data_IF_222015158656
#
_entry.id   IF_222015158656
#
_cell.length_a   1.000
_cell.length_b   1.000
_cell.length_c   1.000
_cell.angle_alpha   90.00
_cell.angle_beta   90.00
_cell.angle_gamma   90.00
#
_symmetry.space_group_name_H-M   'P 1'
#
loop_
_entity.id
_entity.type
_entity.pdbx_description
1 polymer ?
#
# COMPACT_ATOMS: atom_id res chain seq x y z
N UNK A 1 39.30 17.10 -52.54
CA UNK A 1 39.32 17.89 -51.19
C UNK A 1 37.30 18.07 -51.71
N UNK A 2 36.95 17.07 -52.28
CA UNK A 2 35.40 17.84 -52.61
C UNK A 2 34.38 16.68 -51.88
N UNK A 3 35.02 15.43 -51.96
CA UNK A 3 34.38 14.18 -50.91
C UNK A 3 33.82 14.42 -49.18
N UNK A 4 35.25 15.27 -49.02
CA UNK A 4 35.65 15.44 -47.38
C UNK A 4 34.36 16.21 -47.30
N UNK A 5 34.51 17.72 -47.66
CA UNK A 5 33.45 18.90 -47.32
C UNK A 5 32.25 18.46 -47.71
N UNK A 6 31.50 16.67 -48.57
CA UNK A 6 30.44 16.71 -48.66
C UNK A 6 29.71 15.87 -47.52
N UNK A 7 31.11 15.18 -47.13
CA UNK A 7 30.65 14.03 -45.72
C UNK A 7 29.80 14.99 -44.10
N UNK A 8 30.88 15.88 -44.30
CA UNK A 8 30.73 17.38 -42.98
C UNK A 8 29.09 17.90 -42.96
N UNK A 9 28.99 17.80 -44.73
CA UNK A 9 27.65 18.81 -45.20
C UNK A 9 26.10 17.84 -44.83
N UNK A 10 26.67 16.86 -44.61
CA UNK A 10 25.41 15.92 -45.00
C UNK A 10 25.49 15.20 -43.33
N UNK A 11 26.70 14.86 -42.76
CA UNK A 11 26.55 14.74 -40.88
C UNK A 11 25.80 15.85 -40.59
N UNK A 12 26.26 17.03 -41.20
CA UNK A 12 25.71 18.39 -40.32
C UNK A 12 24.17 18.64 -40.77
N UNK A 13 24.08 17.98 -41.66
CA UNK A 13 22.04 18.07 -42.17
C UNK A 13 21.86 17.38 -41.34
N UNK A 14 21.96 16.17 -40.97
CA UNK A 14 21.34 15.35 -40.18
C UNK A 14 21.77 15.19 -39.06
N UNK A 15 22.32 15.68 -37.98
CA UNK A 15 22.82 16.09 -36.78
C UNK A 15 21.69 17.36 -36.82
N UNK A 16 21.41 18.23 -37.55
CA UNK A 16 20.51 19.53 -37.42
C UNK A 16 18.94 18.99 -38.42
N UNK A 17 18.68 18.04 -38.37
CA UNK A 17 17.59 17.31 -38.46
C UNK A 17 17.53 16.19 -37.14
N UNK A 18 18.22 15.78 -36.38
CA UNK A 18 17.68 15.16 -35.17
C UNK A 18 17.56 16.20 -33.96
N UNK A 19 18.36 17.61 -34.41
CA UNK A 19 18.13 18.43 -33.41
C UNK A 19 16.65 19.32 -33.28
N UNK A 20 16.19 19.12 -34.80
CA UNK A 20 15.08 20.12 -35.15
C UNK A 20 13.99 18.61 -34.70
N UNK A 21 13.85 17.70 -35.26
CA UNK A 21 13.19 16.24 -34.52
C UNK A 21 13.01 16.53 -33.34
N UNK A 22 14.04 16.55 -32.36
CA UNK A 22 14.25 16.64 -30.89
C UNK A 22 13.91 17.89 -30.40
N UNK A 23 13.80 18.94 -31.25
CA UNK A 23 13.16 20.14 -30.66
C UNK A 23 11.25 20.17 -30.89
N UNK A 24 11.11 19.50 -31.80
CA UNK A 24 9.62 19.18 -32.28
C UNK A 24 9.35 17.88 -31.09
N UNK A 25 9.69 17.09 -30.53
CA UNK A 25 9.13 16.60 -29.64
C UNK A 25 9.40 16.95 -28.14
N UNK A 26 10.13 17.75 -27.81
CA UNK A 26 10.70 18.92 -26.81
C UNK A 26 9.18 20.11 -26.90
N UNK A 27 8.31 20.01 -27.80
CA UNK A 27 6.79 20.99 -28.11
C UNK A 27 5.91 19.69 -27.74
N UNK A 28 6.12 18.51 -28.08
CA UNK A 28 5.32 18.23 -27.91
C UNK A 28 5.01 16.91 -26.40
N UNK A 29 5.82 17.59 -25.63
CA UNK A 29 5.93 16.96 -24.34
C UNK A 29 6.43 16.23 -24.13
N UNK A 30 7.20 15.21 -22.77
CA UNK A 30 8.56 14.33 -22.48
C UNK A 30 7.66 13.28 -22.12
N UNK A 31 7.71 12.35 -22.98
CA UNK A 31 7.29 11.00 -22.58
C UNK A 31 8.21 10.52 -21.89
N UNK A 32 8.19 10.17 -20.49
CA UNK A 32 8.80 9.09 -19.48
C UNK A 32 8.25 7.88 -18.85
N UNK A 33 7.19 7.21 -20.12
CA UNK A 33 6.51 6.06 -19.91
C UNK A 33 6.76 5.23 -21.08
N UNK A 34 6.51 4.03 -20.73
CA UNK A 34 6.87 2.85 -21.46
C UNK A 34 5.89 3.17 -22.84
N UNK A 35 5.75 2.93 -23.96
CA UNK A 35 4.92 3.64 -25.46
C UNK A 35 3.81 2.70 -24.62
N UNK A 36 4.41 1.47 -24.38
CA UNK A 36 2.72 0.41 -24.71
C UNK A 36 1.82 0.69 -23.26
N UNK A 37 1.99 1.68 -22.48
CA UNK A 37 1.43 1.99 -21.25
C UNK A 37 1.23 3.16 -21.29
N UNK A 38 1.33 3.97 -22.44
CA UNK A 38 0.29 5.28 -22.87
C UNK A 38 -0.83 5.21 -23.35
N UNK A 39 -1.68 6.04 -22.32
CA UNK A 39 -3.24 5.93 -22.63
C UNK A 39 -3.80 4.70 -21.67
N UNK A 40 -3.04 3.90 -21.32
CA UNK A 40 -3.81 2.80 -20.44
C UNK A 40 -3.92 3.02 -19.01
N UNK A 41 -4.99 3.03 -18.23
CA UNK A 41 -4.94 3.10 -16.65
C UNK A 41 -4.28 2.02 -16.12
N UNK A 42 -3.10 2.48 -15.56
CA UNK A 42 -2.55 1.55 -14.27
C UNK A 42 -2.57 1.03 -13.00
N UNK A 43 -3.18 -0.17 -13.03
CA UNK A 43 -3.36 -0.91 -11.65
C UNK A 43 -2.37 -0.48 -10.73
N UNK A 44 -2.66 -0.35 -9.57
CA UNK A 44 -1.35 -0.81 -8.23
C UNK A 44 -0.98 -2.09 -8.68
N UNK A 45 0.07 -2.15 -8.86
CA UNK A 45 0.32 -3.77 -9.14
C UNK A 45 0.32 -4.56 -8.35
N UNK A 46 -0.40 -3.93 -7.10
CA UNK A 46 0.06 -4.82 -5.64
C UNK A 46 -1.55 -4.66 -5.32
N UNK A 47 -2.05 -5.54 -4.61
CA UNK A 47 -2.91 -5.86 -3.50
C UNK A 47 -2.96 -5.39 -2.78
N UNK A 48 -3.77 -3.75 -2.54
CA UNK A 48 -3.14 -2.59 -1.23
C UNK A 48 -3.60 -3.46 0.05
N UNK A 49 -5.34 -4.00 -0.42
CA UNK A 49 -5.67 -4.55 1.36
C UNK A 49 -5.20 -5.50 1.60
N UNK A 50 -4.79 -6.44 0.97
CA UNK A 50 -3.86 -7.28 1.29
C UNK A 50 -2.92 -6.79 2.40
N UNK A 51 -2.32 -6.18 1.71
CA UNK A 51 -1.23 -5.53 2.78
C UNK A 51 -1.70 -4.63 3.71
N UNK A 52 -2.81 -3.97 3.81
CA UNK A 52 -3.23 -3.71 4.98
C UNK A 52 -3.86 -4.35 5.43
N UNK A 53 -4.54 -5.34 4.70
CA UNK A 53 -5.35 -6.66 6.34
C UNK A 53 -3.96 -7.22 6.73
N UNK A 54 -3.35 -7.92 5.90
CA UNK A 54 -2.57 -9.11 6.81
C UNK A 54 -1.05 -8.39 6.75
N UNK A 55 -0.50 -7.38 6.60
CA UNK A 55 0.90 -6.62 6.94
C UNK A 55 0.63 -5.48 8.09
N UNK A 56 -0.68 -5.13 7.81
CA UNK A 56 -0.54 -3.77 9.23
C UNK A 56 -1.86 -4.08 10.30
N UNK A 57 -2.75 -4.48 9.62
CA UNK A 57 -3.89 -4.84 10.95
C UNK A 57 -3.63 -5.71 11.62
N UNK A 58 -2.95 -6.87 11.16
CA UNK A 58 -2.70 -8.30 11.91
C UNK A 58 -1.15 -8.40 12.76
N UNK A 59 -0.01 -7.93 12.03
CA UNK A 59 1.05 -8.10 12.48
C UNK A 59 1.04 -6.86 13.81
N UNK A 60 1.01 -6.55 15.13
CA UNK A 60 2.23 -5.87 16.15
C UNK A 60 3.02 -5.03 15.74
N UNK A 61 3.62 -5.66 15.05
CA UNK A 61 5.32 -5.25 15.32
C UNK A 61 5.58 -3.84 13.75
N UNK A 62 4.53 -4.48 12.89
CA UNK A 62 4.72 -3.90 11.26
C UNK A 62 3.74 -2.76 11.91
N UNK A 63 2.20 -3.01 12.53
CA UNK A 63 1.73 -1.43 13.49
C UNK A 63 2.79 -0.34 13.91
N UNK A 64 3.43 -0.82 15.21
CA UNK A 64 3.90 -0.37 15.75
C UNK A 64 5.13 0.42 15.59
N UNK A 65 5.66 0.18 14.43
CA UNK A 65 6.45 0.51 13.18
C UNK A 65 6.39 1.56 12.41
N UNK A 66 5.12 1.42 11.97
CA UNK A 66 4.85 2.12 10.95
C UNK A 66 4.00 3.33 11.51
N UNK A 67 3.28 3.49 13.31
CA UNK A 67 2.80 4.31 13.67
C UNK A 67 3.81 5.17 14.56
N UNK A 68 4.80 4.39 14.81
CA UNK A 68 5.84 5.18 15.22
C UNK A 68 6.64 6.36 14.50
N UNK A 69 6.69 5.90 13.45
CA UNK A 69 7.33 7.05 12.12
C UNK A 69 6.04 7.68 12.19
N UNK A 70 5.06 7.60 11.37
CA UNK A 70 3.78 8.22 11.23
C UNK A 70 3.66 9.19 12.11
N UNK A 71 3.57 8.85 13.44
CA UNK A 71 3.29 10.17 14.51
C UNK A 71 4.30 10.96 14.75
N UNK A 72 5.84 10.74 14.76
CA UNK A 72 7.48 11.16 15.47
C UNK A 72 7.02 12.13 14.15
N UNK A 73 6.90 11.68 12.87
CA UNK A 73 7.33 13.34 11.47
C UNK A 73 6.36 14.11 11.98
N UNK A 74 4.96 13.71 12.15
CA UNK A 74 3.78 14.18 12.36
C UNK A 74 3.70 16.04 13.94
N UNK A 75 4.49 14.93 14.58
CA UNK A 75 4.53 15.83 15.86
C UNK A 75 5.57 17.11 15.43
N UNK A 76 6.59 17.23 14.10
CA UNK A 76 7.42 18.21 13.62
C UNK A 76 6.42 19.75 13.09
N UNK A 77 6.36 20.89 13.58
CA UNK A 77 5.52 21.83 12.96
C UNK A 77 6.26 22.19 11.76
N UNK A 78 5.56 22.08 10.89
CA UNK A 78 5.56 23.45 9.43
C UNK A 78 6.29 24.74 10.12
N UNK A 79 6.79 25.45 9.00
CA UNK A 79 7.03 26.38 9.14
C UNK A 79 7.66 27.17 7.75
N UNK A 80 6.28 27.93 7.50
CA UNK A 80 6.71 29.08 6.30
C UNK A 80 7.33 30.24 6.39
N UNK A 81 8.34 30.21 5.76
CA UNK A 81 9.32 31.77 6.24
C UNK A 81 9.81 31.99 4.82
N UNK A 82 10.17 33.59 5.15
CA UNK A 82 11.20 34.36 4.37
C UNK A 82 13.35 33.78 4.52
N UNK A 83 13.93 33.33 3.57
CA UNK A 83 15.20 33.03 4.17
C UNK A 83 16.08 34.11 3.91
N UNK A 84 16.03 35.20 5.05
CA UNK A 84 16.82 36.36 5.37
C UNK A 84 17.85 36.31 6.38
N UNK A 85 19.16 36.29 5.67
CA UNK A 85 20.68 36.34 5.97
C UNK A 85 20.92 34.75 6.90
N UNK A 86 20.02 33.48 6.50
CA UNK A 86 20.24 32.52 7.14
C UNK A 86 19.50 32.50 8.58
N UNK A 87 18.44 32.71 8.24
CA UNK A 87 17.55 32.85 9.41
C UNK A 87 15.69 32.99 8.78
N UNK A 88 15.30 32.05 9.06
CA UNK A 88 13.92 31.40 8.71
C UNK A 88 13.10 32.17 9.66
N UNK A 89 12.68 33.46 9.24
CA UNK A 89 11.71 34.04 9.76
C UNK A 89 10.08 33.25 9.55
N UNK A 90 9.56 32.96 10.49
CA UNK A 90 7.97 32.48 10.32
C UNK A 90 7.06 33.45 10.24
N UNK A 91 6.69 32.81 8.92
CA UNK A 91 4.97 33.84 8.66
C UNK A 91 3.67 32.90 8.77
N UNK A 92 2.99 33.28 9.86
CA UNK A 92 2.44 32.41 10.41
C UNK A 92 1.05 32.63 9.46
N UNK A 93 0.68 33.95 9.03
CA UNK A 93 -0.49 33.64 8.46
C UNK A 93 -0.45 33.29 6.72
N UNK A 94 0.63 32.73 6.55
CA UNK A 94 0.52 32.48 4.96
C UNK A 94 -0.36 31.40 4.89
N UNK A 95 -0.86 31.60 3.55
CA UNK A 95 -2.70 30.33 3.16
C UNK A 95 -1.79 29.49 3.16
N UNK A 96 -1.08 28.98 2.69
CA UNK A 96 -0.71 27.57 2.75
C UNK A 96 -0.04 26.99 3.97
N UNK A 97 0.51 28.08 5.03
CA UNK A 97 0.91 27.10 6.48
C UNK A 97 -0.66 26.98 7.40
N UNK A 98 -1.32 27.64 6.77
CA UNK A 98 -2.93 27.44 7.43
C UNK A 98 -3.65 26.28 6.92
N UNK A 99 -3.28 25.74 5.50
CA UNK A 99 -4.03 24.96 4.59
C UNK A 99 -3.53 23.29 5.09
N UNK A 100 -1.77 23.82 5.60
CA UNK A 100 -1.16 22.25 5.85
C UNK A 100 -1.65 22.01 7.56
N UNK A 101 -2.11 23.05 8.09
CA UNK A 101 -2.35 22.85 9.62
C UNK A 101 -4.03 22.43 9.59
N UNK A 102 -4.91 22.63 8.57
CA UNK A 102 -5.93 22.18 8.59
C UNK A 102 -6.70 22.45 7.13
N UNK A 103 -6.07 21.04 6.36
CA UNK A 103 -5.90 20.48 5.29
C UNK A 103 -7.62 20.09 4.43
N UNK A 104 -8.71 20.13 6.00
CA UNK A 104 -9.92 19.99 5.20
C UNK A 104 -10.62 20.15 6.70
N UNK A 105 -11.66 20.26 6.32
CA UNK A 105 -12.58 20.56 7.64
C UNK A 105 -12.89 19.18 8.72
N UNK A 106 -12.40 17.86 7.90
CA UNK A 106 -12.31 16.28 9.23
C UNK A 106 -10.92 16.14 9.64
N UNK A 107 -10.20 16.85 9.40
CA UNK A 107 -8.60 16.57 9.58
C UNK A 107 -7.58 17.69 9.46
N UNK A 108 -7.19 17.46 11.04
CA UNK A 108 -6.16 17.93 11.42
C UNK A 108 -4.82 17.96 11.15
N UNK A 109 -3.80 18.96 10.86
CA UNK A 109 -2.32 19.07 9.99
C UNK A 109 -1.70 17.69 10.71
N UNK A 110 -1.89 17.28 11.74
CA UNK A 110 -1.09 16.59 12.62
C UNK A 110 -1.82 15.04 12.05
N UNK A 111 -3.17 14.22 11.54
CA UNK A 111 -3.91 13.43 11.19
C UNK A 111 -3.28 13.51 9.74
N UNK A 112 -3.07 14.72 9.29
CA UNK A 112 -3.07 14.59 7.97
C UNK A 112 -1.77 13.82 7.54
N UNK A 113 -0.77 14.73 7.78
CA UNK A 113 0.82 13.91 7.65
C UNK A 113 0.62 12.49 8.14
N UNK A 114 -0.05 11.98 9.66
CA UNK A 114 0.56 10.84 10.26
C UNK A 114 -0.75 9.36 8.73
N UNK A 115 -1.47 10.01 8.56
CA UNK A 115 -2.42 9.11 7.29
C UNK A 115 -1.22 8.69 6.14
N UNK A 116 -0.97 10.13 5.73
CA UNK A 116 0.02 10.44 4.48
C UNK A 116 0.97 9.10 4.64
N UNK A 117 1.64 9.37 5.57
CA UNK A 117 3.11 8.34 6.20
C UNK A 117 2.65 6.84 6.63
N UNK A 118 1.67 6.70 6.87
CA UNK A 118 1.24 4.95 6.62
C UNK A 118 0.36 5.00 5.60
N UNK A 119 -0.03 5.63 4.97
CA UNK A 119 -0.28 4.66 3.23
C UNK A 119 0.98 4.37 2.54
N UNK A 120 2.15 5.63 2.99
CA UNK A 120 3.18 5.83 1.74
C UNK A 120 3.90 4.27 2.65
N UNK A 121 3.98 4.46 3.58
CA UNK A 121 4.70 2.71 4.45
C UNK A 121 4.02 1.40 4.10
N UNK A 122 2.53 1.51 3.45
CA UNK A 122 1.56 0.58 3.57
C UNK A 122 2.16 0.31 1.60
N UNK A 123 1.38 1.35 0.69
CA UNK A 123 1.43 1.50 -0.59
C UNK A 123 2.76 1.80 -0.95
N UNK A 124 3.47 2.52 -0.61
CA UNK A 124 4.26 3.23 -1.38
C UNK A 124 3.53 4.51 -1.81
N UNK A 125 2.76 4.71 -1.78
CA UNK A 125 2.13 6.29 -2.31
C UNK A 125 0.77 6.74 -1.30
N UNK A 126 0.57 7.71 -1.17
CA UNK A 126 -0.51 8.24 -0.85
C UNK A 126 -0.92 9.34 -2.18
N UNK A 127 -2.55 9.50 -2.34
CA UNK A 127 -2.35 10.44 -3.40
C UNK A 127 -3.54 11.94 -2.74
N UNK A 128 -3.24 12.58 -3.18
CA UNK A 128 -4.42 14.03 -2.20
C UNK A 128 -4.88 14.72 -3.72
N UNK A 129 -5.95 14.86 -3.33
CA UNK A 129 -6.58 15.57 -4.18
C UNK A 129 -6.77 17.03 -3.55
N UNK A 130 -6.35 18.15 -4.37
CA UNK A 130 -6.40 19.47 -3.92
C UNK A 130 -7.86 19.77 -4.89
N UNK A 131 -8.89 20.38 -3.59
CA UNK A 131 -9.92 21.04 -4.26
C UNK A 131 -9.26 22.96 -4.17
N UNK A 132 -9.97 23.11 -5.14
CA UNK A 132 -9.90 24.63 -5.18
C UNK A 132 -11.02 25.18 -5.66
N UNK A 133 -10.86 27.07 -5.27
CA UNK A 133 -11.54 27.92 -5.41
C UNK A 133 -11.69 28.47 -6.82
N UNK A 134 -13.31 29.08 -6.94
CA UNK A 134 -13.35 29.42 -8.23
C UNK A 134 -12.36 30.51 -8.96
N UNK A 135 -11.32 30.43 -8.25
CA UNK A 135 -10.04 31.67 -8.57
C UNK A 135 -8.64 30.95 -8.81
N UNK A 136 -8.79 29.67 -8.34
CA UNK A 136 -7.64 28.54 -8.76
C UNK A 136 -7.02 28.11 -7.68
N UNK A 137 -7.18 29.10 -6.25
CA UNK A 137 -6.56 28.44 -5.43
C UNK A 137 -6.89 27.55 -4.64
N UNK A 138 -5.51 26.84 -4.06
CA UNK A 138 -6.21 25.15 -3.32
C UNK A 138 -7.12 26.02 -2.00
N UNK A 139 -8.48 25.32 -1.63
CA UNK A 139 -9.42 25.67 -0.44
C UNK A 139 -9.04 24.10 0.55
N UNK A 140 -8.97 23.17 0.19
CA UNK A 140 -8.51 21.76 1.33
C UNK A 140 -7.77 20.89 -0.17
N UNK A 141 -7.36 19.78 0.97
CA UNK A 141 -6.70 18.74 0.33
C UNK A 141 -7.20 17.21 1.20
N UNK A 142 -7.82 16.86 -0.07
CA UNK A 142 -8.41 15.36 0.54
C UNK A 142 -7.52 14.04 0.10
N UNK A 143 -7.02 13.61 1.50
CA UNK A 143 -6.48 12.65 1.41
C UNK A 143 -7.25 10.83 0.25
N UNK A 144 -7.11 10.80 -0.45
CA UNK A 144 -7.41 9.29 -1.19
C UNK A 144 -6.85 8.16 -1.13
N UNK A 145 -7.64 7.06 -0.88
CA UNK A 145 -7.31 5.66 -0.74
C UNK A 145 -6.25 5.27 -1.98
N UNK A 146 -4.89 4.78 -2.12
CA UNK A 146 -3.99 4.37 -2.48
C UNK A 146 -5.15 3.30 -3.82
N UNK A 147 -6.19 2.02 -3.66
CA UNK A 147 -7.01 1.41 -4.17
C UNK A 147 -8.27 1.97 -4.89
N UNK A 148 -8.27 3.07 -4.83
CA UNK A 148 -9.36 4.03 -5.32
C UNK A 148 -9.29 4.81 -6.56
N UNK A 149 -7.70 4.81 -6.41
CA UNK A 149 -7.49 5.81 -7.76
C UNK A 149 -6.03 5.15 -8.57
N UNK A 150 -6.83 5.62 -10.08
CA UNK A 150 -5.86 4.82 -11.16
C UNK A 150 -5.10 6.05 -12.01
N UNK A 151 -4.04 5.43 -12.50
CA UNK A 151 -2.97 6.53 -13.40
C UNK A 151 -2.77 6.63 -14.56
N UNK A 152 -3.51 7.28 -15.59
CA UNK A 152 -3.36 7.39 -16.93
C UNK A 152 -2.53 7.75 -17.21
N UNK A 153 -1.09 7.90 -17.62
CA UNK A 153 -0.13 8.47 -18.31
C UNK A 153 -0.51 9.11 -19.69
N UNK A 154 -0.92 10.33 -20.12
CA UNK A 154 -0.67 10.37 -21.25
C UNK A 154 0.96 10.13 -22.39
N UNK A 155 0.78 10.61 -23.25
CA UNK A 155 2.28 10.69 -24.39
C UNK A 155 3.01 12.05 -23.87
N UNK A 156 2.43 13.27 -23.69
CA UNK A 156 2.58 13.89 -22.50
C UNK A 156 2.72 13.98 -21.08
N UNK A 157 3.40 13.64 -20.47
CA UNK A 157 3.37 13.37 -19.16
C UNK A 157 2.40 14.52 -18.37
N UNK A 158 2.31 15.57 -19.03
CA UNK A 158 1.92 16.60 -18.12
C UNK A 158 0.38 16.74 -18.34
N UNK A 159 -0.37 16.27 -19.73
CA UNK A 159 -1.59 15.71 -19.77
C UNK A 159 -1.91 14.50 -19.20
N UNK A 160 -1.23 13.77 -18.45
CA UNK A 160 -1.63 12.97 -17.25
C UNK A 160 -2.85 12.70 -16.49
N UNK A 161 -3.88 12.01 -16.18
CA UNK A 161 -5.13 12.39 -15.53
C UNK A 161 -4.90 10.66 -14.90
N UNK A 162 -5.28 11.63 -13.47
CA UNK A 162 -5.95 10.07 -12.73
C UNK A 162 -7.22 9.78 -12.05
N UNK A 163 -8.04 8.89 -12.17
CA UNK A 163 -8.82 8.23 -12.08
C UNK A 163 -9.47 8.46 -10.57
N UNK A 164 -10.26 8.95 -9.67
CA UNK A 164 -10.79 8.24 -8.83
C UNK A 164 -12.34 7.74 -9.00
N UNK A 165 -12.19 6.50 -7.98
CA UNK A 165 -13.49 5.85 -8.08
C UNK A 165 -14.17 5.60 -6.69
N UNK A 166 -14.89 6.69 -5.76
CA UNK A 166 -15.59 5.55 -4.79
C UNK A 166 -15.72 4.22 -4.66
N UNK A 167 -15.29 3.76 -3.29
CA UNK A 167 -15.63 2.08 -3.36
C UNK A 167 -14.66 1.18 -4.51
N UNK A 168 -13.80 1.79 -5.08
CA UNK A 168 -12.58 1.05 -5.84
C UNK A 168 -13.30 0.71 -7.55
N UNK A 169 -14.65 0.73 -7.51
CA UNK A 169 -15.26 0.62 -8.82
C UNK A 169 -15.14 1.16 -10.00
N UNK A 170 -14.49 0.87 -10.70
CA UNK A 170 -14.25 1.60 -11.75
C UNK A 170 -15.54 1.18 -12.94
N UNK A 171 -16.42 1.73 -12.80
CA UNK A 171 -17.36 1.72 -13.39
C UNK A 171 -17.36 3.08 -14.66
N UNK A 172 -17.91 3.49 -15.97
CA UNK A 172 -18.02 4.57 -16.77
C UNK A 172 -19.05 5.59 -15.78
N UNK A 173 -19.50 5.61 -14.21
CA UNK A 173 -20.61 6.09 -13.94
C UNK A 173 -20.01 7.06 -12.78
N UNK A 174 -19.29 5.96 -11.96
CA UNK A 174 -18.96 6.72 -10.64
C UNK A 174 -16.96 7.04 -10.57
N UNK A 175 -16.44 7.10 -11.92
CA UNK A 175 -15.35 7.41 -11.96
C UNK A 175 -14.72 9.02 -12.59
N UNK A 176 -14.04 9.88 -11.45
CA UNK A 176 -14.29 10.88 -11.70
C UNK A 176 -12.56 11.40 -12.07
N UNK A 177 -12.12 12.18 -13.36
CA UNK A 177 -11.19 12.71 -13.74
C UNK A 177 -10.26 13.67 -13.04
N UNK A 178 -9.06 13.41 -12.54
CA UNK A 178 -8.88 14.27 -11.89
C UNK A 178 -7.25 15.01 -12.48
N UNK A 179 -7.12 15.82 -13.19
CA UNK A 179 -6.17 16.34 -13.50
C UNK A 179 -4.34 16.13 -13.06
N UNK A 180 -3.69 15.85 -13.73
CA UNK A 180 -2.04 15.58 -12.90
C UNK A 180 -1.88 17.12 -11.96
N UNK A 181 -1.90 18.20 -12.79
CA UNK A 181 -1.88 19.64 -11.61
C UNK A 181 -2.73 19.83 -10.37
N UNK A 182 -3.94 18.76 -10.47
CA UNK A 182 -4.82 18.53 -9.01
C UNK A 182 -4.83 17.19 -8.02
N UNK A 183 -3.78 16.13 -8.65
CA UNK A 183 -3.07 15.66 -7.67
C UNK A 183 -1.59 15.90 -7.26
N UNK A 184 -1.66 15.08 -5.96
CA UNK A 184 -0.34 15.04 -5.35
C UNK A 184 -0.23 13.74 -4.94
N UNK A 185 0.81 12.87 -5.74
CA UNK A 185 1.24 11.56 -5.51
C UNK A 185 2.33 11.65 -4.90
N UNK A 186 2.17 11.17 -3.70
CA UNK A 186 3.21 11.30 -2.40
C UNK A 186 3.95 9.89 -2.37
N UNK A 187 5.26 9.86 -3.40
CA UNK A 187 5.53 8.80 -3.51
C UNK A 187 6.64 8.18 -2.38
N UNK A 188 6.69 6.81 -1.75
CA UNK A 188 7.47 6.70 -1.12
C UNK A 188 8.71 5.61 -0.99
N UNK A 189 9.93 5.23 -0.87
CA UNK A 189 11.13 4.08 -1.99
C UNK A 189 10.52 4.21 -3.10
N UNK A 190 12.03 3.90 -3.73
CA UNK A 190 12.26 3.73 -5.58
C UNK A 190 12.58 2.63 -5.62
N UNK A 191 11.07 2.59 -7.05
CA UNK A 191 11.48 1.04 -7.43
C UNK A 191 12.33 1.06 -8.93
N UNK A 192 13.55 0.97 -8.87
CA UNK A 192 14.08 1.12 -9.81
C UNK A 192 13.29 0.72 -11.54
N UNK A 193 12.85 -0.15 -11.31
CA UNK A 193 12.31 -0.85 -12.56
C UNK A 193 11.08 -0.05 -13.09
N UNK A 194 10.56 1.10 -12.13
CA UNK A 194 9.26 1.65 -12.04
C UNK A 194 9.34 2.88 -11.62
N UNK A 195 10.16 4.13 -12.26
CA UNK A 195 10.63 5.54 -11.41
C UNK A 195 9.35 6.45 -11.38
N UNK A 196 8.32 6.60 -12.40
CA UNK A 196 7.24 7.17 -12.80
C UNK A 196 6.01 6.97 -12.46
N UNK A 197 5.49 5.99 -12.71
CA UNK A 197 4.17 5.21 -12.35
C UNK A 197 4.19 4.07 -10.65
N UNK A 198 5.23 3.75 -10.56
CA UNK A 198 4.96 3.10 -9.44
C UNK A 198 6.07 3.38 -8.38
N UNK A 199 6.14 2.94 -7.07
CA UNK A 199 7.00 2.54 -6.31
C UNK A 199 6.91 1.54 -5.58
N UNK A 200 7.99 1.15 -4.48
CA UNK A 200 8.07 -0.02 -3.70
C UNK A 200 8.47 0.18 -2.01
N UNK A 201 7.44 -0.41 -1.69
CA UNK A 201 6.75 0.40 -0.15
C UNK A 201 7.65 -0.25 0.40
N UNK A 202 8.44 -0.30 1.55
CA UNK A 202 8.74 -0.95 2.89
C UNK A 202 8.21 -2.14 3.33
N UNK A 203 6.86 -2.06 3.29
CA UNK A 203 6.19 -3.16 3.61
C UNK A 203 6.17 -4.09 2.99
N UNK A 204 5.98 -4.32 1.72
CA UNK A 204 5.99 -4.52 0.58
C UNK A 204 7.46 -5.69 0.48
N UNK A 205 8.84 -5.23 0.78
CA UNK A 205 9.64 -5.91 0.61
C UNK A 205 9.79 -6.90 2.09
N UNK A 206 9.23 -6.43 3.26
CA UNK A 206 9.64 -7.29 4.48
C UNK A 206 8.31 -8.07 4.62
N UNK A 207 7.07 -8.08 3.71
CA UNK A 207 5.79 -8.87 3.77
C UNK A 207 6.20 -10.55 3.78
N UNK A 208 6.90 -10.94 3.57
CA UNK A 208 6.94 -12.29 3.30
C UNK A 208 7.28 -12.80 4.94
N UNK A 209 8.55 -12.11 5.79
CA UNK A 209 8.53 -12.16 7.08
C UNK A 209 7.38 -12.04 7.63
N UNK A 210 6.74 -10.82 7.56
CA UNK A 210 5.16 -10.60 8.24
C UNK A 210 4.40 -10.92 8.27
N UNK A 211 3.90 -12.36 7.02
CA UNK A 211 3.25 -13.28 7.01
C UNK A 211 3.35 -14.62 7.43
N UNK A 212 5.09 -14.77 7.61
CA UNK A 212 6.07 -15.78 8.45
C UNK A 212 5.32 -15.20 9.63
N UNK A 213 5.90 -14.29 10.49
CA UNK A 213 5.25 -14.38 11.93
C UNK A 213 3.64 -14.24 12.31
N UNK A 214 2.68 -14.11 11.53
CA UNK A 214 1.51 -14.17 11.65
C UNK A 214 0.85 -15.57 11.70
N UNK A 215 1.79 -16.30 10.89
CA UNK A 215 1.25 -17.67 10.64
C UNK A 215 2.47 -18.81 11.82
N UNK A 216 3.47 -17.95 12.31
CA UNK A 216 3.73 -18.45 13.54
C UNK A 216 2.71 -18.47 14.65
N UNK A 217 2.43 -16.98 14.52
CA UNK A 217 1.56 -16.89 15.67
C UNK A 217 0.14 -17.70 15.92
N UNK A 218 -0.36 -17.54 14.50
CA UNK A 218 -1.50 -18.54 14.57
C UNK A 218 -1.52 -19.86 14.51
N UNK A 219 -0.43 -20.53 14.22
CA UNK A 219 0.55 -21.98 14.63
C UNK A 219 0.23 -21.85 16.16
N UNK A 220 0.74 -21.00 16.71
CA UNK A 220 0.58 -21.11 18.51
C UNK A 220 -0.29 -21.24 18.61
N UNK A 221 -0.98 -20.29 18.94
CA UNK A 221 -2.54 -20.10 19.13
C UNK A 221 -3.59 -21.73 18.82
N UNK A 222 -3.46 -22.20 17.47
CA UNK A 222 -4.16 -23.24 17.05
C UNK A 222 -3.29 -24.68 18.23
N UNK A 223 -1.81 -24.67 18.54
CA UNK A 223 -1.04 -25.22 19.07
C UNK A 223 -1.67 -25.43 20.44
N UNK A 224 -1.63 -24.46 20.96
CA UNK A 224 -2.09 -23.99 22.60
C UNK A 224 -3.58 -24.62 22.75
N UNK A 225 -4.64 -24.03 22.07
CA UNK A 225 -5.71 -24.65 21.76
C UNK A 225 -6.59 -25.76 21.44
N UNK A 226 -5.46 -26.51 20.68
CA UNK A 226 -6.06 -28.00 20.28
C UNK A 226 -4.85 -28.93 21.11
N UNK A 227 -4.21 -28.31 21.95
CA UNK A 227 -3.04 -29.04 22.92
C UNK A 227 -1.61 -29.67 22.26
N UNK A 228 -1.34 -29.39 21.07
CA UNK A 228 -0.44 -29.62 20.26
C UNK A 228 0.59 -31.41 19.40
N UNK A 229 -0.32 -32.38 20.28
CA UNK A 229 -0.37 -33.25 20.23
C UNK A 229 -1.53 -34.11 20.87
N UNK A 230 -2.10 -35.00 20.10
CA UNK A 230 -3.08 -35.93 20.26
C UNK A 230 -2.45 -36.33 22.17
N UNK A 231 -3.50 -35.40 22.91
CA UNK A 231 -3.42 -35.74 24.19
C UNK A 231 -3.10 -37.19 25.01
N UNK A 232 -3.75 -38.61 24.20
CA UNK A 232 -3.36 -39.78 24.06
C UNK A 232 -4.00 -40.19 22.77
N UNK A 233 -3.38 -41.65 23.09
CA UNK A 233 -4.45 -42.73 21.57
C UNK A 233 -5.22 -43.04 22.85
N UNK A 234 -6.49 -43.12 22.15
CA UNK A 234 -8.03 -44.17 22.60
C UNK A 234 -7.82 -45.38 21.82
N UNK A 235 -7.55 -46.42 22.33
CA UNK A 235 -7.35 -47.96 21.75
C UNK A 235 -8.48 -48.37 22.51
N UNK A 236 -9.26 -49.07 21.31
CA UNK A 236 -10.58 -49.60 21.75
C UNK A 236 -10.05 -51.29 21.36
N UNK A 237 -10.06 -52.37 22.49
CA UNK A 237 -10.27 -53.26 22.14
C UNK A 237 -11.28 -53.70 21.88
N UNK A 238 -11.45 -54.36 20.41
CA UNK A 238 -12.51 -54.49 19.19
C UNK A 238 -12.53 -53.85 17.85
N UNK A 239 -12.94 -54.39 17.03
CA UNK A 239 -12.85 -54.19 15.26
C UNK A 239 -14.21 -52.74 15.08
N UNK A 240 -13.78 -51.82 15.06
CA UNK A 240 -14.81 -50.86 14.63
C UNK A 240 -15.71 -50.93 13.50
N UNK A 241 -16.87 -51.32 13.53
CA UNK A 241 -17.72 -51.88 12.61
C UNK A 241 -17.95 -50.88 11.82
N UNK A 242 -17.97 -49.71 12.13
CA UNK A 242 -18.11 -48.67 10.94
C UNK A 242 -17.17 -47.33 11.15
N UNK A 243 -16.86 -46.56 10.20
CA UNK A 243 -16.27 -45.37 10.74
C UNK A 243 -17.23 -44.05 11.17
N UNK A 244 -18.60 -44.07 11.25
CA UNK A 244 -19.42 -43.37 11.84
C UNK A 244 -19.00 -43.57 13.69
N UNK A 245 -19.26 -44.47 13.97
CA UNK A 245 -18.46 -45.45 15.44
C UNK A 245 -17.26 -44.67 16.19
N UNK A 246 -16.34 -44.77 14.77
CA UNK A 246 -14.62 -44.34 15.32
C UNK A 246 -15.20 -42.29 15.54
N UNK A 247 -16.23 -41.91 14.63
CA UNK A 247 -15.98 -40.27 14.88
C UNK A 247 -17.22 -39.94 15.52
N UNK A 248 -17.76 -40.78 16.13
CA UNK A 248 -18.95 -40.41 17.49
C UNK A 248 -17.61 -40.67 18.29
N UNK A 249 -16.69 -41.63 18.58
CA UNK A 249 -15.94 -41.07 19.88
C UNK A 249 -15.14 -40.45 19.90
N UNK A 250 -14.60 -40.30 18.33
CA UNK A 250 -13.85 -39.05 18.43
C UNK A 250 -14.81 -38.00 19.15
N UNK A 251 -16.22 -37.54 18.09
CA UNK A 251 -16.19 -36.20 19.09
C UNK A 251 -16.84 -36.10 20.45
N UNK A 252 -17.18 -37.33 20.80
CA UNK A 252 -17.64 -37.25 22.38
C UNK A 252 -16.26 -37.07 23.05
N UNK A 253 -15.15 -37.10 22.82
CA UNK A 253 -13.50 -37.09 23.34
C UNK A 253 -13.47 -35.49 23.19
N UNK A 254 -13.52 -34.75 21.80
CA UNK A 254 -13.70 -33.78 21.95
C UNK A 254 -14.04 -32.66 22.42
N UNK A 255 -15.88 -33.27 22.57
CA UNK A 255 -16.74 -32.57 23.34
C UNK A 255 -16.44 -32.28 25.18
N UNK A 256 -15.70 -33.60 25.40
CA UNK A 256 -15.84 -33.51 26.90
C UNK A 256 -14.23 -32.97 27.36
N UNK A 257 -13.42 -33.09 26.39
CA UNK A 257 -11.71 -33.07 27.02
C UNK A 257 -11.40 -31.89 25.81
N UNK A 258 -11.73 -31.24 24.95
CA UNK A 258 -11.53 -30.31 24.37
C UNK A 258 -11.27 -29.11 24.61
N UNK A 259 -10.79 -28.19 24.22
CA UNK A 259 -10.63 -26.89 24.87
C UNK A 259 -10.19 -26.24 26.27
N UNK A 260 -10.78 -25.24 26.69
CA UNK A 260 -9.81 -24.71 27.98
C UNK A 260 -10.22 -25.56 29.63
N UNK A 261 -11.68 -25.69 29.10
CA UNK A 261 -12.47 -26.34 29.90
C UNK A 261 -12.59 -27.80 29.99
N UNK A 262 -11.75 -28.49 29.01
CA UNK A 262 -11.42 -29.99 29.16
C UNK A 262 -10.45 -30.22 29.04
N UNK A 263 -9.35 -29.53 29.84
CA UNK A 263 -7.66 -29.08 29.57
C UNK A 263 -7.36 -30.07 30.98
N UNK A 264 -8.20 -30.31 32.18
CA UNK A 264 -8.04 -30.78 33.77
C UNK A 264 -9.06 -31.76 33.66
N UNK A 265 -9.57 -32.11 32.59
CA UNK A 265 -10.31 -33.13 33.01
C UNK A 265 -10.74 -34.55 32.88
N UNK A 266 -10.74 -35.35 34.18
CA UNK A 266 -10.84 -36.37 34.52
C UNK A 266 -11.25 -37.50 33.29
N UNK A 267 -10.12 -38.56 32.75
CA UNK A 267 -10.52 -39.59 31.49
C UNK A 267 -11.34 -40.29 31.73
N UNK A 268 -12.94 -40.57 31.68
CA UNK A 268 -13.58 -41.57 31.82
C UNK A 268 -13.49 -42.36 30.76
N UNK A 269 -13.35 -43.66 30.83
CA UNK A 269 -13.13 -44.71 29.77
C UNK A 269 -14.11 -45.88 30.10
N UNK A 270 -14.47 -46.88 29.17
CA UNK A 270 -14.99 -48.15 29.21
C UNK A 270 -14.57 -49.44 29.36
N UNK A 271 -15.12 -50.56 29.70
CA UNK A 271 -13.85 -51.44 29.90
C UNK A 271 -12.86 -52.09 28.67
N UNK A 272 -13.23 -51.64 27.50
CA UNK A 272 -12.92 -51.57 26.47
C UNK A 272 -12.08 -51.03 25.83
N UNK A 273 -11.43 -49.42 26.59
CA UNK A 273 -10.71 -48.81 26.27
C UNK A 273 -9.98 -47.96 26.88
N UNK A 274 -8.46 -48.00 26.26
CA UNK A 274 -7.42 -48.06 27.08
C UNK A 274 -7.02 -46.41 26.43
N UNK A 275 -6.27 -45.69 27.23
CA UNK A 275 -5.47 -44.31 27.12
C UNK A 275 -4.26 -44.69 27.23
N UNK A 276 -3.28 -44.20 26.58
CA UNK A 276 -2.00 -44.12 26.39
C UNK A 276 -1.56 -42.80 25.88
N UNK A 277 -0.77 -42.46 27.14
CA UNK A 277 -0.19 -40.77 27.35
C UNK A 277 1.29 -40.69 25.98
#
# INVERSE_FOLDING_TARGET
>A
MSRVTDIIRDTARDTVGLLRAGAQEMRNGIQLVETWRVNVAHFPTQNYRVLATEGYNKNALVYACIREIATSVSEAPFKVGVEARNVVVPILDHPGFMLLNNPNPMTTGFEYWETILTLQNIAAKAYVWKERDDRGRPINLWILRPDWVRFRPASDITKSIFFYAPDGVFDSKNVIPIPLMDMIPYKHGVDPLNLYTDSLSPLRVVFRNTILDNNATDFMKVFFDNAGAPLGIIKISGRLKNNREAERIRKRWQDRYGGLAGWHSPAVMDDDASYEK
#
